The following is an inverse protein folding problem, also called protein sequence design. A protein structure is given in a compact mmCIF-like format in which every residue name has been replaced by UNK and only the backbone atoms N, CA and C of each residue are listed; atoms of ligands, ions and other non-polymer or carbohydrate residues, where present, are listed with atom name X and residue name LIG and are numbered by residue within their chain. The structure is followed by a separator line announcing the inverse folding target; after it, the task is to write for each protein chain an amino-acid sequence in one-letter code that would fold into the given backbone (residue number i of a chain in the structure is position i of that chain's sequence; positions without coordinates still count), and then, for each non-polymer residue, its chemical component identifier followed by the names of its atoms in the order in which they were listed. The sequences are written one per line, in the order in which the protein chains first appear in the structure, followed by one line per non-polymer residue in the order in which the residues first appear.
data_IF_289559931537
#
_entry.id   IF_289559931537
#
_cell.length_a   1.000
_cell.length_b   1.000
_cell.length_c   1.000
_cell.angle_alpha   90.00
_cell.angle_beta   90.00
_cell.angle_gamma   90.00
#
_symmetry.space_group_name_H-M   'P 1'
#
loop_
_entity.id
_entity.type
_entity.pdbx_description
1 polymer ?
#
# COMPACT_ATOMS: atom_id res chain seq x y z
N UNK A 1 -24.23 4.15 -10.94
CA UNK A 1 -24.87 2.79 -10.54
C UNK A 1 -25.81 3.33 -9.49
N UNK A 2 -26.85 2.71 -9.14
CA UNK A 2 -28.12 3.10 -8.03
C UNK A 2 -27.50 1.81 -6.98
N UNK A 3 -26.84 2.57 -6.11
CA UNK A 3 -26.70 1.72 -4.59
C UNK A 3 -27.76 0.82 -4.39
N UNK A 4 -28.29 -0.17 -3.86
CA UNK A 4 -29.58 -0.44 -3.34
C UNK A 4 -29.43 -0.88 -1.88
N UNK A 5 -28.56 -1.20 -1.47
CA UNK A 5 -27.62 -1.86 -0.07
C UNK A 5 -26.52 -1.50 0.31
N UNK A 6 -26.03 -1.29 1.24
CA UNK A 6 -24.66 -1.47 2.06
C UNK A 6 -24.91 -2.47 3.17
N UNK A 7 -23.84 -3.26 3.00
CA UNK A 7 -23.56 -4.48 3.94
C UNK A 7 -22.28 -4.50 4.71
N UNK A 8 -21.89 -3.55 6.17
CA UNK A 8 -20.55 -3.62 6.59
C UNK A 8 -20.40 -5.28 7.38
N UNK A 9 -19.24 -6.27 6.87
CA UNK A 9 -18.71 -7.33 7.27
C UNK A 9 -17.69 -6.65 8.40
N UNK A 10 -17.57 -7.14 9.53
CA UNK A 10 -15.87 -7.76 10.04
C UNK A 10 -15.82 -8.92 10.00
N UNK A 11 -14.40 -8.63 9.31
CA UNK A 11 -13.63 -9.67 9.32
C UNK A 11 -12.61 -10.01 10.30
N UNK A 12 -12.04 -11.25 10.82
CA UNK A 12 -11.03 -11.38 11.81
C UNK A 12 -9.31 -11.19 10.98
N UNK A 13 -9.33 -11.35 9.62
CA UNK A 13 -8.51 -11.28 8.80
C UNK A 13 -8.04 -10.68 8.94
N UNK A 14 -6.55 -10.54 9.39
CA UNK A 14 -5.54 -9.17 9.10
C UNK A 14 -5.04 -9.04 7.63
N UNK A 15 -4.72 -7.95 7.62
CA UNK A 15 -4.37 -6.99 6.39
C UNK A 15 -3.13 -7.89 6.19
N UNK A 16 -2.86 -8.75 4.97
CA UNK A 16 -1.51 -9.05 4.77
C UNK A 16 -0.47 -8.29 3.36
N UNK A 17 -1.05 -8.35 2.43
CA UNK A 17 -0.25 -7.67 1.27
C UNK A 17 -1.24 -6.00 0.69
N UNK A 18 -1.11 -5.05 0.84
CA UNK A 18 -1.68 -3.94 0.36
C UNK A 18 -0.77 -3.15 -0.96
N UNK A 19 -1.23 -3.32 -2.16
CA UNK A 19 -0.36 -2.98 -3.45
C UNK A 19 -1.29 -1.36 -3.53
N UNK A 20 -0.49 -0.10 -3.93
CA UNK A 20 -1.12 0.91 -4.26
C UNK A 20 0.25 2.01 -5.36
N UNK A 21 -0.11 3.12 -5.47
CA UNK A 21 0.73 4.06 -6.22
C UNK A 21 0.44 4.72 -7.37
N UNK A 22 1.21 5.63 -7.84
CA UNK A 22 0.75 6.29 -8.95
C UNK A 22 0.86 5.69 -10.11
N UNK A 23 1.62 4.72 -9.94
CA UNK A 23 1.69 3.32 -11.45
C UNK A 23 0.34 2.35 -11.22
N UNK A 24 -0.29 2.61 -10.44
CA UNK A 24 -1.15 1.27 -9.98
C UNK A 24 -2.49 2.10 -10.80
N UNK A 25 -3.48 1.12 -11.76
CA UNK A 25 -4.42 1.32 -12.66
C UNK A 25 -5.74 1.30 -10.94
N UNK A 26 -5.46 0.21 -10.25
CA UNK A 26 -6.44 0.26 -8.78
C UNK A 26 -5.46 -0.10 -7.70
N UNK A 27 -6.07 -0.19 -6.31
CA UNK A 27 -5.69 -0.49 -5.27
C UNK A 27 -6.04 -1.83 -4.96
N UNK A 28 -4.72 -2.56 -4.94
CA UNK A 28 -5.69 -4.04 -4.19
C UNK A 28 -4.77 -4.70 -2.64
N UNK A 29 -5.97 -5.12 -1.97
CA UNK A 29 -5.87 -5.70 -0.52
C UNK A 29 -5.67 -7.16 -0.61
N UNK A 30 -4.73 -8.26 -0.67
CA UNK A 30 -4.94 -9.47 0.04
C UNK A 30 -4.96 -9.14 1.51
N UNK A 31 -5.73 -10.32 2.45
CA UNK A 31 -5.82 -10.55 3.46
C UNK A 31 -4.87 -11.69 4.12
N UNK A 32 -4.49 -11.70 5.18
CA UNK A 32 -3.65 -12.85 5.76
C UNK A 32 -3.68 -14.04 4.98
N UNK A 33 -5.46 -14.06 5.11
CA UNK A 33 -5.75 -15.99 5.15
C UNK A 33 -5.86 -15.95 3.43
N UNK A 34 -6.20 -15.12 2.59
CA UNK A 34 -5.93 -15.08 1.46
C UNK A 34 -4.71 -15.14 0.93
N UNK A 35 -3.59 -14.60 1.14
CA UNK A 35 -2.03 -15.02 1.16
C UNK A 35 -1.85 -16.43 1.64
N UNK A 36 -2.58 -16.94 2.89
CA UNK A 36 -1.96 -18.45 3.11
C UNK A 36 -3.01 -19.50 2.12
N UNK A 37 -3.82 -18.76 1.54
CA UNK A 37 -5.04 -19.75 0.47
C UNK A 37 -4.19 -20.12 -0.53
N UNK A 38 -3.30 -18.99 -1.24
CA UNK A 38 -2.67 -19.42 -2.40
C UNK A 38 -1.86 -20.37 -2.69
N UNK A 39 -2.02 -21.06 -3.61
CA UNK A 39 -0.87 -22.25 -3.95
C UNK A 39 0.40 -21.62 -4.55
N UNK A 40 1.24 -21.64 -3.88
CA UNK A 40 2.76 -21.48 -3.63
C UNK A 40 3.52 -23.09 -4.40
N UNK A 41 2.84 -23.12 -5.62
CA UNK A 41 3.90 -24.16 -6.22
C UNK A 41 4.69 -23.76 -7.09
N UNK A 42 5.17 -22.44 -7.31
CA UNK A 42 6.58 -21.88 -8.33
C UNK A 42 7.61 -22.04 -7.71
N UNK A 43 8.45 -22.28 -7.71
CA UNK A 43 10.18 -22.45 -7.23
C UNK A 43 11.08 -21.88 -7.68
N UNK A 44 11.60 -21.14 -7.20
CA UNK A 44 12.71 -20.28 -7.95
C UNK A 44 14.18 -20.03 -7.22
N UNK A 45 14.85 -20.42 -7.94
CA UNK A 45 16.64 -20.47 -7.44
C UNK A 45 17.02 -18.69 -7.83
N UNK A 46 17.64 -18.18 -6.61
CA UNK A 46 18.53 -17.08 -6.43
C UNK A 46 20.18 -17.08 -6.26
N UNK A 47 20.79 -16.78 -7.21
CA UNK A 47 22.23 -16.50 -6.33
C UNK A 47 21.98 -14.84 -6.17
N UNK A 48 22.72 -15.14 -4.67
CA UNK A 48 22.70 -14.16 -3.46
C UNK A 48 24.15 -13.81 -3.05
N UNK A 49 24.29 -13.07 -3.19
CA UNK A 49 25.38 -11.90 -2.83
C UNK A 49 24.96 -11.01 -0.99
N UNK A 50 25.43 -11.52 -0.16
CA UNK A 50 25.73 -10.55 1.24
C UNK A 50 26.04 -9.51 1.53
N UNK A 51 25.51 -8.36 1.89
CA UNK A 51 26.91 -7.14 1.57
C UNK A 51 27.61 -6.89 2.86
N UNK A 52 26.86 -7.82 3.86
CA UNK A 52 27.40 -8.30 5.85
C UNK A 52 28.50 -9.07 6.12
N UNK A 53 28.17 -9.99 4.71
CA UNK A 53 29.05 -11.11 5.05
C UNK A 53 30.40 -11.05 3.92
N UNK A 54 31.83 -11.93 4.24
CA UNK A 54 32.76 -11.46 3.84
C UNK A 54 32.83 -11.98 2.36
N UNK A 55 33.63 -11.46 1.15
CA UNK A 55 33.05 -11.37 -0.08
C UNK A 55 33.32 -12.83 -0.71
N UNK A 56 33.21 -13.84 0.04
CA UNK A 56 33.51 -15.33 -0.27
C UNK A 56 32.42 -15.96 -0.39
N UNK A 57 31.22 -15.37 0.23
CA UNK A 57 30.05 -15.86 0.33
C UNK A 57 28.71 -15.52 -0.13
N UNK A 58 28.58 -16.33 -1.30
CA UNK A 58 27.63 -16.71 -2.39
C UNK A 58 26.77 -17.37 -2.10
N UNK A 59 25.60 -17.61 -2.25
CA UNK A 59 24.61 -18.61 -2.13
C UNK A 59 23.90 -18.24 -2.45
N UNK A 60 22.96 -19.68 -2.66
CA UNK A 60 22.16 -20.19 -3.96
C UNK A 60 20.95 -20.51 -2.42
N UNK A 61 19.80 -18.99 -2.82
CA UNK A 61 18.73 -19.26 -2.32
C UNK A 61 17.22 -19.68 -2.75
N UNK A 62 16.83 -20.85 -2.24
CA UNK A 62 15.33 -21.09 -3.50
C UNK A 62 14.13 -20.59 -2.58
N UNK A 63 13.52 -19.31 -3.18
CA UNK A 63 11.84 -18.89 -3.00
C UNK A 63 10.96 -20.30 -3.40
N UNK A 64 10.05 -19.93 -2.76
CA UNK A 64 8.49 -20.52 -3.24
C UNK A 64 7.22 -19.36 -3.21
N UNK A 65 6.38 -19.17 -4.29
CA UNK A 65 5.85 -18.37 -4.41
C UNK A 65 5.55 -17.95 -5.68
N UNK A 66 5.52 -16.43 -6.50
CA UNK A 66 4.83 -15.96 -7.49
C UNK A 66 6.06 -14.95 -7.66
N UNK A 67 5.98 -14.86 -9.13
CA UNK A 67 6.72 -13.17 -9.95
C UNK A 67 6.00 -12.51 -9.29
N UNK A 68 6.74 -11.27 -9.47
CA UNK A 68 5.91 -10.04 -8.69
C UNK A 68 5.34 -9.65 -9.59
N UNK A 69 5.63 -9.93 -11.13
CA UNK A 69 4.82 -9.06 -12.19
C UNK A 69 2.90 -9.67 -11.64
N UNK A 70 2.50 -11.19 -11.00
CA UNK A 70 1.64 -11.10 -10.93
C UNK A 70 0.69 -10.36 -10.11
N UNK A 71 1.70 -9.84 -9.17
CA UNK A 71 1.22 -8.66 -8.29
C UNK A 71 0.85 -7.32 -8.87
N UNK A 72 1.70 -6.97 -9.54
CA UNK A 72 1.59 -5.72 -10.22
C UNK A 72 0.93 -5.39 -11.37
N UNK A 73 0.02 -6.82 -12.24
CA UNK A 73 -0.82 -6.85 -13.20
C UNK A 73 -1.88 -7.11 -12.17
N UNK A 74 -2.29 -7.50 -10.81
CA UNK A 74 -3.47 -7.48 -10.16
C UNK A 74 -3.92 -5.86 -10.09
N UNK A 75 -2.76 -5.12 -9.77
CA UNK A 75 -3.10 -3.95 -9.32
C UNK A 75 -3.04 -2.51 -10.72
N UNK A 76 -3.32 -3.53 -11.90
CA UNK A 76 -3.06 -2.73 -13.47
C UNK A 76 -1.75 -2.28 -13.49
N UNK A 77 -0.81 -2.28 -12.92
CA UNK A 77 0.02 -1.38 -12.58
C UNK A 77 0.70 -1.07 -14.27
N UNK A 78 0.71 -0.23 -14.92
CA UNK A 78 1.73 0.45 -16.18
C UNK A 78 3.34 0.81 -15.78
N UNK A 79 3.80 0.64 -16.92
CA UNK A 79 5.64 0.95 -17.15
C UNK A 79 5.82 1.76 -15.63
N UNK A 80 6.41 1.12 -14.57
CA UNK A 80 7.34 1.66 -13.66
C UNK A 80 8.32 1.43 -13.39
N UNK A 81 9.48 2.08 -13.38
CA UNK A 81 10.72 1.72 -13.00
C UNK A 81 11.12 1.62 -11.45
N UNK A 82 10.19 1.96 -10.42
CA UNK A 82 10.55 2.29 -9.07
C UNK A 82 8.77 1.43 -8.47
N UNK A 83 9.44 0.46 -7.78
CA UNK A 83 8.63 0.26 -6.36
C UNK A 83 8.77 0.79 -4.77
N UNK A 84 7.92 0.76 -4.03
CA UNK A 84 8.83 1.18 -2.49
C UNK A 84 8.03 0.15 -1.61
N UNK A 85 8.63 -0.66 -0.99
CA UNK A 85 8.28 -1.46 0.08
C UNK A 85 8.20 -0.95 1.15
N UNK A 86 7.14 -1.33 2.23
CA UNK A 86 6.81 -1.04 3.90
C UNK A 86 7.03 -2.43 4.17
N UNK A 87 7.65 -2.86 5.31
CA UNK A 87 7.36 -4.00 5.74
C UNK A 87 6.66 -4.07 6.85
N UNK A 88 6.35 -5.02 7.78
CA UNK A 88 5.76 -5.32 8.80
C UNK A 88 6.83 -4.80 10.44
N UNK A 89 8.27 -4.92 9.88
CA UNK A 89 8.80 -4.70 11.13
C UNK A 89 9.01 -2.73 11.01
N UNK A 90 8.27 -2.42 10.08
CA UNK A 90 8.34 -0.73 9.61
C UNK A 90 9.78 -0.38 9.15
N UNK A 91 10.31 -1.32 8.45
CA UNK A 91 11.61 -1.14 7.25
C UNK A 91 11.05 -0.92 5.87
N UNK A 92 11.67 0.32 5.24
CA UNK A 92 11.32 0.88 4.12
C UNK A 92 12.24 0.23 3.32
N UNK A 93 11.61 0.31 2.08
CA UNK A 93 13.33 0.26 0.53
C UNK A 93 12.54 0.56 -0.61
N UNK A 94 13.04 1.61 -1.33
CA UNK A 94 12.51 1.79 -2.54
C UNK A 94 13.90 1.01 -3.50
N UNK A 95 12.90 0.57 -4.45
CA UNK A 95 13.66 -0.48 -5.69
C UNK A 95 13.33 0.40 -6.74
N UNK A 96 14.30 1.07 -7.67
CA UNK A 96 14.57 1.63 -8.88
C UNK A 96 15.08 0.72 -9.90
N UNK A 97 15.36 0.56 -11.16
CA UNK A 97 15.46 0.00 -11.82
C UNK A 97 14.86 -1.48 -11.97
N UNK A 98 13.44 -1.45 -11.50
CA UNK A 98 12.53 -2.59 -11.60
C UNK A 98 12.94 -3.49 -12.82
N UNK A 99 12.92 -2.19 -14.00
CA UNK A 99 13.36 -3.34 -15.28
C UNK A 99 14.54 -3.87 -15.49
N UNK A 100 15.23 -3.62 -15.14
CA UNK A 100 16.73 -3.97 -14.79
C UNK A 100 17.13 -5.91 -15.45
N UNK A 101 17.85 -5.94 -16.47
CA UNK A 101 17.79 -7.23 -16.26
C UNK A 101 18.47 -7.73 -15.44
N UNK A 102 18.19 -8.52 -14.98
CA UNK A 102 18.79 -9.70 -13.75
C UNK A 102 18.78 -11.11 -14.04
N UNK A 103 19.30 -11.66 -13.34
CA UNK A 103 19.71 -13.14 -13.67
C UNK A 103 19.96 -13.88 -12.30
N UNK A 104 20.18 -15.83 -12.66
CA UNK A 104 20.60 -16.30 -11.29
C UNK A 104 21.66 -16.72 -12.54
N UNK A 105 22.84 -17.02 -11.42
CA UNK A 105 24.44 -17.43 -12.02
C UNK A 105 23.73 -19.14 -11.08
N UNK A 106 24.13 -20.02 -11.98
CA UNK A 106 23.97 -21.70 -11.25
C UNK A 106 25.31 -21.62 -10.16
N UNK A 107 26.57 -21.43 -10.98
CA UNK A 107 27.91 -22.51 -10.41
C UNK A 107 28.54 -20.82 -10.22
N UNK A 108 28.53 -20.32 -8.86
CA UNK A 108 29.00 -18.91 -8.15
C UNK A 108 30.46 -20.13 -7.87
N UNK A 109 31.51 -20.44 -8.65
CA UNK A 109 32.85 -20.72 -7.74
C UNK A 109 33.95 -19.78 -8.11
N UNK A 110 34.45 -19.02 -7.34
CA UNK A 110 36.00 -18.42 -7.81
C UNK A 110 36.38 -17.17 -8.98
N UNK A 111 34.84 -16.80 -9.22
CA UNK A 111 34.84 -15.47 -10.44
C UNK A 111 34.78 -16.06 -11.61
N UNK A 112 34.22 -17.40 -11.62
CA UNK A 112 33.40 -18.22 -12.95
C UNK A 112 32.38 -18.45 -12.98
N UNK A 113 31.63 -18.08 -13.72
CA UNK A 113 29.99 -18.20 -13.69
C UNK A 113 29.99 -19.08 -15.07
N UNK A 114 30.03 -20.12 -14.80
CA UNK A 114 29.13 -20.99 -15.90
C UNK A 114 27.88 -21.35 -16.35
N UNK A 115 27.39 -19.77 -17.02
CA UNK A 115 26.09 -19.32 -17.49
C UNK A 115 25.45 -18.87 -16.77
N UNK A 116 24.40 -17.60 -17.17
CA UNK A 116 23.63 -17.56 -16.55
C UNK A 116 21.77 -17.29 -16.85
N UNK A 117 20.95 -17.25 -16.32
CA UNK A 117 19.70 -17.82 -16.73
C UNK A 117 18.89 -16.70 -16.22
N UNK A 118 17.96 -15.89 -17.23
CA UNK A 118 17.30 -14.59 -16.45
C UNK A 118 16.27 -14.46 -15.60
N UNK A 119 15.96 -13.52 -14.13
CA UNK A 119 15.35 -13.88 -13.60
C UNK A 119 14.30 -12.92 -13.22
N UNK A 120 13.36 -13.01 -12.68
CA UNK A 120 12.25 -11.96 -12.73
C UNK A 120 12.10 -11.59 -11.30
N UNK A 121 11.88 -10.54 -10.70
CA UNK A 121 11.58 -10.16 -9.13
C UNK A 121 10.05 -11.23 -8.95
N UNK A 122 10.63 -11.54 -7.33
CA UNK A 122 9.81 -12.43 -6.83
C UNK A 122 9.27 -12.39 -5.66
N UNK A 123 8.19 -12.63 -5.83
CA UNK A 123 7.52 -12.96 -4.09
C UNK A 123 7.70 -13.95 -3.19
N UNK A 124 8.11 -14.27 -2.32
CA UNK A 124 8.54 -15.79 -1.84
C UNK A 124 7.73 -15.42 -0.30
N UNK A 125 6.94 -17.09 -0.22
CA UNK A 125 6.49 -16.98 1.09
C UNK A 125 7.51 -18.21 1.91
N UNK A 126 8.12 -19.17 1.40
CA UNK A 126 8.97 -19.85 1.35
C UNK A 126 10.61 -19.51 1.13
N UNK A 127 11.62 -19.69 1.69
CA UNK A 127 12.92 -20.05 1.54
C UNK A 127 13.47 -20.86 2.04
N UNK A 128 14.20 -21.73 0.94
CA UNK A 128 14.51 -23.13 0.90
C UNK A 128 13.94 -23.85 1.64
N UNK A 129 12.58 -23.74 1.80
CA UNK A 129 11.42 -25.19 2.23
C UNK A 129 11.23 -24.47 3.39
N UNK A 130 11.71 -23.26 4.25
CA UNK A 130 10.60 -23.01 5.39
C UNK A 130 10.08 -21.82 4.88
N UNK A 131 9.02 -21.27 6.18
CA UNK A 131 8.29 -20.28 5.68
C UNK A 131 8.75 -19.19 6.06
N UNK A 132 8.28 -17.68 5.76
CA UNK A 132 9.43 -16.53 5.92
C UNK A 132 8.94 -15.88 7.18
N UNK A 133 10.67 -15.50 7.66
CA UNK A 133 10.56 -14.93 8.73
C UNK A 133 8.67 -13.98 9.36
N UNK A 134 8.31 -13.58 8.79
CA UNK A 134 7.04 -12.93 8.29
C UNK A 134 5.42 -13.74 8.26
N UNK A 135 5.54 -14.61 7.71
CA UNK A 135 4.89 -15.42 6.95
C UNK A 135 3.58 -15.45 7.70
N UNK A 136 2.32 -14.85 7.22
CA UNK A 136 1.90 -14.94 5.95
C UNK A 136 2.48 -13.53 4.88
N UNK A 137 3.21 -12.72 5.40
CA UNK A 137 3.49 -11.48 4.75
C UNK A 137 4.99 -12.09 4.18
N UNK A 138 4.96 -11.23 2.46
CA UNK A 138 6.57 -12.64 1.98
C UNK A 138 7.61 -11.51 1.78
N UNK A 139 8.77 -12.52 1.61
CA UNK A 139 9.95 -11.69 1.26
C UNK A 139 9.88 -11.40 -0.16
N UNK A 140 10.16 -10.31 -0.73
CA UNK A 140 10.70 -9.95 -2.31
C UNK A 140 12.30 -10.72 -2.12
N UNK A 141 12.77 -11.33 -3.58
CA UNK A 141 13.80 -11.49 -3.93
C UNK A 141 13.62 -11.38 -5.78
N UNK A 142 15.49 -10.47 -5.57
CA UNK A 142 15.74 -10.23 -7.09
C UNK A 142 16.78 -11.21 -7.05
N UNK A 143 17.12 -11.61 -8.64
CA UNK A 143 18.36 -12.03 -9.50
C UNK A 143 19.22 -10.70 -9.53
N UNK A 144 20.44 -11.02 -9.76
CA UNK A 144 21.56 -10.19 -9.75
C UNK A 144 21.87 -9.70 -11.04
N UNK A 145 22.17 -8.06 -11.37
CA UNK A 145 22.35 -7.41 -12.55
C UNK A 145 23.87 -8.18 -13.00
N UNK A 146 25.06 -8.68 -12.18
CA UNK A 146 26.01 -9.10 -11.87
C UNK A 146 26.67 -10.05 -11.42
N UNK A 147 27.66 -10.59 -11.32
CA UNK A 147 28.30 -11.35 -10.15
C UNK A 147 28.30 -10.34 -9.16
N UNK A 148 29.24 -9.35 -9.13
CA UNK A 148 29.19 -9.12 -7.85
C UNK A 148 28.14 -7.92 -7.80
N UNK A 149 26.79 -8.12 -8.32
CA UNK A 149 25.61 -7.19 -7.20
C UNK A 149 24.97 -7.74 -5.99
N UNK A 150 25.07 -7.35 -5.22
CA UNK A 150 24.77 -7.39 -3.58
C UNK A 150 23.38 -6.91 -3.50
N UNK A 151 22.51 -8.23 -4.21
CA UNK A 151 20.94 -8.17 -4.19
C UNK A 151 20.73 -8.68 -3.23
N UNK A 152 20.88 -9.29 -1.85
CA UNK A 152 20.37 -9.48 -0.90
C UNK A 152 20.13 -7.61 -0.38
N UNK A 153 20.61 -7.06 -0.62
CA UNK A 153 20.63 -5.77 0.04
C UNK A 153 18.97 -5.23 -0.83
N UNK A 154 18.78 -5.69 -1.53
CA UNK A 154 16.59 -5.36 -2.32
C UNK A 154 15.94 -6.12 -1.35
N UNK A 155 16.41 -7.60 -0.98
CA UNK A 155 15.52 -8.74 -0.45
C UNK A 155 14.68 -8.36 1.09
N UNK A 156 13.61 -6.88 0.82
CA UNK A 156 12.78 -6.71 1.83
C UNK A 156 11.81 -7.59 2.38
N UNK A 157 11.72 -8.12 3.44
CA UNK A 157 11.07 -9.04 4.48
C UNK A 157 9.93 -8.78 5.01
N UNK A 158 8.79 -9.45 5.03
CA UNK A 158 7.44 -9.14 5.98
C UNK A 158 6.77 -8.28 5.32
N UNK A 159 6.85 -7.87 3.58
CA UNK A 159 6.00 -6.88 2.87
C UNK A 159 4.94 -6.75 3.36
N UNK A 160 4.23 -5.85 3.79
CA UNK A 160 2.56 -5.94 3.91
C UNK A 160 2.22 -4.76 2.84
N UNK A 161 3.00 -3.91 2.87
CA UNK A 161 2.68 -2.60 1.40
C UNK A 161 3.78 -2.95 0.29
N UNK A 162 3.18 -2.52 -0.91
CA UNK A 162 4.23 -2.14 -2.11
C UNK A 162 3.15 -1.00 -2.95
N UNK A 163 4.05 -0.06 -2.61
CA UNK A 163 3.79 1.30 -3.65
C UNK A 163 4.17 1.17 -4.85
N UNK A 164 3.56 0.74 -6.33
CA UNK A 164 3.88 0.95 -7.73
C UNK A 164 4.41 2.70 -8.13
N UNK A 165 5.00 3.11 -8.40
CA UNK A 165 5.49 4.51 -9.04
C UNK A 165 6.09 5.36 -7.45
N UNK A 166 6.45 6.07 -7.62
CA UNK A 166 6.77 7.75 -6.71
C UNK A 166 5.41 7.97 -5.74
N UNK A 167 4.50 8.39 -5.77
CA UNK A 167 3.04 8.33 -5.59
C UNK A 167 2.33 7.85 -5.00
N UNK A 168 1.50 7.42 -3.41
CA UNK A 168 0.91 7.17 -2.94
C UNK A 168 -1.10 8.07 -3.10
N UNK A 169 -1.17 7.18 -3.79
CA UNK A 169 -3.00 7.64 -3.74
C UNK A 169 -3.14 8.13 -2.14
N UNK A 170 -4.17 9.15 -1.97
CA UNK A 170 -4.54 9.67 -0.64
C UNK A 170 -5.67 10.72 -0.50
N UNK A 171 -5.90 11.02 0.43
CA UNK A 171 -6.81 12.56 0.39
C UNK A 171 -6.06 13.55 1.06
N UNK A 172 -6.30 14.98 1.39
CA UNK A 172 -6.33 15.88 1.95
C UNK A 172 -7.52 16.33 2.91
N UNK A 173 -6.81 16.25 4.56
CA UNK A 173 -7.20 16.88 5.79
C UNK A 173 -7.00 18.61 5.54
N UNK A 174 -7.55 19.97 5.23
CA UNK A 174 -7.53 20.74 5.15
C UNK A 174 -8.54 21.47 5.99
N UNK A 175 -8.77 23.13 6.13
CA UNK A 175 -9.17 23.87 7.09
C UNK A 175 -8.92 25.14 7.73
N UNK A 176 -9.42 25.86 7.74
CA UNK A 176 -9.03 26.94 8.88
C UNK A 176 -8.96 26.35 10.62
N UNK A 177 -9.82 25.35 10.67
CA UNK A 177 -9.81 25.05 11.89
C UNK A 177 -8.25 23.74 12.84
N UNK A 178 -7.87 23.67 11.58
CA UNK A 178 -6.56 22.78 11.18
C UNK A 178 -5.12 23.40 11.99
N UNK A 179 -4.34 22.93 13.07
CA UNK A 179 -3.24 23.63 12.82
C UNK A 179 -2.33 23.66 11.72
N UNK A 180 -2.06 22.82 10.82
CA UNK A 180 -1.82 22.64 9.71
C UNK A 180 -2.61 21.77 8.80
N UNK A 181 -2.75 22.39 7.30
CA UNK A 181 -3.27 20.79 6.08
C UNK A 181 -2.19 19.60 6.18
N UNK A 182 -2.60 19.19 5.86
CA UNK A 182 -1.98 17.52 5.91
C UNK A 182 -2.73 16.54 4.76
N UNK A 183 -1.74 15.96 4.17
CA UNK A 183 -1.64 14.93 2.97
C UNK A 183 -1.63 13.22 3.89
N UNK A 184 -3.08 12.51 3.75
CA UNK A 184 -2.64 11.14 4.19
C UNK A 184 -2.86 10.26 2.99
N UNK A 185 -1.51 9.64 2.61
CA UNK A 185 -1.33 8.77 1.75
C UNK A 185 -2.68 7.57 2.13
N UNK A 186 -3.03 6.59 1.58
CA UNK A 186 -3.86 6.15 1.61
C UNK A 186 -3.10 5.00 2.42
N UNK A 187 -1.84 4.14 2.11
CA UNK A 187 -0.94 3.24 2.64
C UNK A 187 -1.16 3.92 3.87
N UNK A 188 -0.23 5.32 4.64
CA UNK A 188 -0.36 5.62 5.99
C UNK A 188 -1.41 5.49 6.48
N UNK A 189 -2.62 5.73 6.18
CA UNK A 189 -4.09 6.07 6.91
C UNK A 189 -4.52 4.24 7.06
N UNK A 190 -3.88 3.31 6.06
CA UNK A 190 -4.52 2.43 6.31
C UNK A 190 -3.45 1.39 7.22
N UNK A 191 -2.38 1.66 7.69
CA UNK A 191 -1.27 1.18 8.53
C UNK A 191 -1.95 1.33 10.13
N UNK A 192 -2.16 2.81 9.76
CA UNK A 192 -2.61 3.89 11.15
C UNK A 192 -4.02 3.14 11.88
N UNK A 193 -5.16 2.80 10.64
CA UNK A 193 -6.33 2.59 11.68
C UNK A 193 -6.29 0.99 11.43
N UNK A 194 -5.23 0.24 10.70
CA UNK A 194 -5.02 -0.93 11.42
C UNK A 194 -4.12 -1.40 13.02
N UNK A 195 -3.28 -0.30 13.22
CA UNK A 195 -2.34 -0.57 14.36
C UNK A 195 -3.97 0.04 15.35
N UNK A 196 -4.85 0.56 15.48
CA UNK A 196 -5.76 1.13 16.69
C UNK A 196 -6.90 0.05 16.11
N UNK A 197 -7.00 -0.79 15.15
CA UNK A 197 -8.80 -1.34 15.37
C UNK A 197 -8.01 -2.59 15.17
N UNK A 198 -6.96 -3.41 14.66
CA UNK A 198 -6.67 -4.66 14.36
C UNK A 198 -7.19 -5.78 13.88
N UNK A 199 -8.43 -4.90 12.91
CA UNK A 199 -9.13 -5.54 12.02
C UNK A 199 -9.84 -4.75 11.07
N UNK A 200 -9.84 -5.01 9.85
CA UNK A 200 -10.17 -4.80 8.47
C UNK A 200 -12.02 -4.95 8.37
N UNK A 201 -12.49 -4.33 7.74
CA UNK A 201 -13.46 -4.26 7.41
C UNK A 201 -14.01 -4.31 5.81
N UNK A 202 -15.09 -5.06 5.61
CA UNK A 202 -15.67 -5.03 4.29
C UNK A 202 -16.61 -4.62 4.38
N UNK A 203 -17.44 -3.48 3.23
CA UNK A 203 -18.26 -3.47 2.89
C UNK A 203 -18.03 -4.14 1.40
N UNK A 204 -20.03 -4.55 1.24
CA UNK A 204 -20.60 -5.24 0.47
C UNK A 204 -21.69 -4.33 0.09
N UNK A 205 -21.31 -3.76 -1.34
CA UNK A 205 -22.15 -3.05 -2.22
C UNK A 205 -23.31 -3.68 -3.13
N UNK A 206 -24.82 -3.45 -2.93
CA UNK A 206 -25.30 -4.57 -3.56
C UNK A 206 -26.19 -2.91 -5.02
N UNK A 207 -25.88 -3.07 -6.57
CA UNK A 207 -26.40 -2.34 -7.08
C UNK A 207 -28.05 -3.01 -7.63
N UNK A 208 -28.79 -1.90 -7.80
CA UNK A 208 -30.23 -2.00 -8.41
C UNK A 208 -30.03 -2.52 -9.88
N UNK A 209 -29.28 -3.00 -10.56
CA UNK A 209 -28.97 -3.73 -11.42
C UNK A 209 -28.67 -5.78 -10.93
N UNK A 210 -28.85 -5.87 -9.63
CA UNK A 210 -28.48 -6.99 -9.01
C UNK A 210 -26.81 -7.25 -8.93
N UNK A 211 -26.16 -6.51 -9.36
CA UNK A 211 -24.60 -6.42 -9.34
C UNK A 211 -24.60 -6.23 -7.57
N UNK A 212 -22.90 -6.79 -7.33
CA UNK A 212 -22.54 -6.18 -6.21
C UNK A 212 -21.01 -6.47 -6.20
N UNK A 213 -20.39 -5.60 -5.52
CA UNK A 213 -18.95 -5.47 -4.96
C UNK A 213 -18.39 -5.22 -3.41
N UNK A 214 -17.21 -6.10 -3.52
CA UNK A 214 -16.71 -6.22 -2.04
C UNK A 214 -15.66 -5.23 -2.21
N UNK A 215 -15.24 -4.21 -0.93
CA UNK A 215 -14.57 -3.26 -1.23
C UNK A 215 -14.07 -3.20 0.44
N UNK A 216 -12.40 -3.12 0.83
CA UNK A 216 -12.29 -3.16 1.70
C UNK A 216 -12.39 -1.62 2.68
N UNK A 217 -12.79 -1.54 3.89
CA UNK A 217 -13.17 -0.21 4.64
C UNK A 217 -12.66 0.30 6.00
N UNK A 218 -12.19 1.03 6.23
CA UNK A 218 -11.73 1.98 7.27
C UNK A 218 -12.08 2.70 8.04
N UNK A 219 -11.93 2.14 8.82
CA UNK A 219 -13.25 2.98 10.28
C UNK A 219 -12.08 4.29 10.44
N UNK A 220 -12.23 5.69 10.94
CA UNK A 220 -12.11 6.70 11.29
C UNK A 220 -12.52 6.39 12.32
N UNK A 221 -12.32 7.37 13.35
CA UNK A 221 -12.58 7.44 15.34
C UNK A 221 -12.28 8.56 15.10
N UNK A 222 -13.01 9.05 16.26
CA UNK A 222 -13.21 10.58 17.21
C UNK A 222 -11.20 10.88 17.39
N UNK A 223 -10.67 9.91 17.85
CA UNK A 223 -9.72 9.52 18.57
C UNK A 223 -8.37 9.72 17.56
N UNK A 224 -9.01 9.22 16.31
CA UNK A 224 -7.65 9.64 15.28
C UNK A 224 -7.76 11.36 15.09
N UNK A 225 -8.96 11.55 14.79
CA UNK A 225 -9.01 13.22 14.55
C UNK A 225 -8.26 14.16 15.98
N UNK A 226 -8.26 13.42 16.69
CA UNK A 226 -8.10 14.05 17.99
C UNK A 226 -6.20 14.29 18.24
N UNK A 227 -5.72 12.79 17.45
CA UNK A 227 -4.21 12.43 17.47
C UNK A 227 -3.58 12.84 16.24
N UNK A 228 -4.05 12.60 15.23
CA UNK A 228 -3.63 12.47 14.06
C UNK A 228 -3.68 13.50 13.13
N UNK A 229 -5.18 13.88 13.05
CA UNK A 229 -5.49 15.23 12.51
C UNK A 229 -4.98 16.94 12.51
N UNK A 230 -4.79 16.75 14.17
CA UNK A 230 -4.38 17.99 15.39
C UNK A 230 -5.53 18.87 15.22
N UNK A 231 -7.13 18.45 14.96
CA UNK A 231 -8.05 19.11 14.53
C UNK A 231 -8.01 19.98 16.11
N UNK A 232 -8.96 21.30 15.85
CA UNK A 232 -8.66 22.00 17.07
C UNK A 232 -10.05 21.69 17.54
N UNK A 233 -10.65 21.20 18.72
CA UNK A 233 -11.62 20.68 19.60
C UNK A 233 -13.09 21.52 19.14
N UNK A 234 -13.15 22.45 19.28
CA UNK A 234 -14.39 23.44 18.63
C UNK A 234 -14.83 23.45 17.23
N UNK A 235 -14.06 22.56 16.07
CA UNK A 235 -13.94 21.96 14.35
C UNK A 235 -14.79 20.48 14.92
N UNK A 236 -14.78 19.83 15.90
CA UNK A 236 -14.48 18.02 15.64
C UNK A 236 -15.88 17.77 15.39
N UNK A 237 -17.03 18.60 15.67
CA UNK A 237 -18.67 18.46 15.13
C UNK A 237 -18.79 18.75 13.89
N UNK A 238 -17.85 19.52 13.45
CA UNK A 238 -17.80 20.82 11.68
C UNK A 238 -17.51 20.00 10.72
N UNK A 239 -16.79 18.73 11.20
CA UNK A 239 -15.71 18.02 10.14
C UNK A 239 -16.87 17.40 8.90
N UNK A 240 -16.02 18.19 7.58
CA UNK A 240 -16.94 17.83 6.59
C UNK A 240 -16.23 16.93 5.53
N UNK A 241 -17.01 16.17 5.09
CA UNK A 241 -15.98 15.26 4.19
C UNK A 241 -16.53 16.13 2.65
N UNK A 242 -15.45 16.32 1.86
CA UNK A 242 -15.87 16.97 0.40
C UNK A 242 -15.71 16.19 -0.89
N UNK A 243 -16.18 16.33 -1.67
CA UNK A 243 -15.71 16.08 -3.02
C UNK A 243 -14.39 17.07 -3.90
N UNK A 244 -14.01 16.37 -5.30
CA UNK A 244 -13.07 17.17 -5.71
C UNK A 244 -13.17 18.55 -6.12
N UNK A 245 -14.38 19.20 -6.46
CA UNK A 245 -14.60 20.45 -6.15
C UNK A 245 -15.26 21.24 -5.15
N UNK A 246 -14.83 20.71 -3.79
CA UNK A 246 -14.66 20.90 -2.30
C UNK A 246 -16.35 21.19 -1.79
N UNK A 247 -17.34 20.60 -2.56
CA UNK A 247 -18.63 20.63 -2.52
C UNK A 247 -18.35 19.40 -1.08
N UNK A 248 -19.63 19.78 0.21
CA UNK A 248 -19.85 18.57 1.20
C UNK A 248 -20.40 17.70 0.73
N UNK A 249 -20.04 16.34 1.15
CA UNK A 249 -21.22 15.17 0.39
C UNK A 249 -21.26 14.58 2.26
N UNK A 250 -20.90 15.30 3.28
CA UNK A 250 -21.70 13.98 4.56
C UNK A 250 -21.10 14.90 5.29
N UNK A 251 -20.58 14.31 6.74
CA UNK A 251 -20.59 14.92 7.74
C UNK A 251 -19.77 13.85 8.57
N UNK A 252 -18.73 14.42 8.48
CA UNK A 252 -18.03 13.58 9.59
C UNK A 252 -18.36 13.21 11.32
N UNK A 253 -18.28 11.82 11.77
CA UNK A 253 -19.07 11.48 12.38
C UNK A 253 -18.54 10.80 13.13
N UNK A 254 -18.69 10.61 14.93
CA UNK A 254 -17.38 9.76 15.83
C UNK A 254 -16.95 8.72 15.17
N UNK A 255 -17.24 8.11 14.05
CA UNK A 255 -17.03 7.17 12.96
C UNK A 255 -17.68 6.96 11.50
N UNK A 256 -16.24 7.26 10.69
CA UNK A 256 -16.84 6.81 9.42
C UNK A 256 -16.03 6.24 8.38
N UNK A 257 -16.51 5.47 7.83
CA UNK A 257 -15.82 4.67 7.02
C UNK A 257 -15.56 5.56 5.47
N UNK A 258 -13.98 5.13 5.27
CA UNK A 258 -13.38 5.34 3.90
C UNK A 258 -13.66 3.87 3.36
N UNK A 259 -13.88 3.59 2.47
CA UNK A 259 -13.39 2.94 1.39
C UNK A 259 -12.95 2.64 -0.07
N UNK A 260 -12.41 1.86 -0.88
CA UNK A 260 -11.81 2.13 -2.07
C UNK A 260 -13.62 1.45 -2.67
N UNK A 261 -13.22 2.44 -3.82
CA UNK A 261 -14.91 1.94 -4.84
C UNK A 261 -14.12 2.02 -6.38
N UNK A 262 -15.11 1.12 -6.99
CA UNK A 262 -15.28 0.84 -7.77
C UNK A 262 -14.22 -0.31 -8.27
N UNK A 263 -13.66 -0.99 -9.60
CA UNK A 263 -13.49 -1.71 -10.31
C UNK A 263 -11.29 -1.44 -10.54
N UNK A 264 -11.32 0.65 -10.30
CA UNK A 264 -10.09 0.59 -10.69
C UNK A 264 -9.58 0.61 -9.29
N UNK A 265 -10.37 0.89 -7.87
CA UNK A 265 -10.01 1.33 -6.92
C UNK A 265 -9.03 2.52 -6.69
N UNK A 266 -9.06 3.47 -7.90
CA UNK A 266 -8.58 4.74 -7.65
C UNK A 266 -9.44 6.13 -6.60
N UNK A 267 -10.26 5.58 -6.69
CA UNK A 267 -11.81 6.61 -5.82
C UNK A 267 -11.80 5.92 -4.21
N UNK A 268 -11.48 7.04 -3.98
CA UNK A 268 -11.83 6.85 -2.53
C UNK A 268 -13.31 7.09 -2.15
N UNK A 269 -14.61 6.30 -1.92
CA UNK A 269 -15.90 6.32 -1.28
C UNK A 269 -15.78 6.92 0.04
N UNK A 270 -16.64 7.50 0.38
CA UNK A 270 -17.20 7.82 1.48
C UNK A 270 -18.37 7.07 1.88
N UNK A 271 -18.60 6.61 3.28
CA UNK A 271 -19.65 6.14 4.07
C UNK A 271 -19.91 6.50 5.52
N UNK A 272 -20.84 7.22 5.40
CA UNK A 272 -21.44 8.18 6.79
C UNK A 272 -22.31 7.16 7.87
N UNK A 273 -22.27 6.11 7.23
CA UNK A 273 -23.95 5.17 8.08
C UNK A 273 -25.12 5.13 7.25
N UNK A 274 -25.52 6.08 6.39
CA UNK A 274 -26.81 5.84 6.13
C UNK A 274 -26.26 6.39 4.23
N UNK A 275 -25.42 6.83 3.81
CA UNK A 275 -25.07 7.28 2.74
C UNK A 275 -23.67 6.82 1.84
N UNK A 276 -24.00 6.47 0.52
CA UNK A 276 -22.44 6.16 0.32
C UNK A 276 -22.03 7.42 -0.77
N UNK A 277 -20.69 7.99 -0.95
CA UNK A 277 -20.45 8.74 -2.07
C UNK A 277 -18.95 8.19 -2.85
N UNK A 278 -19.37 8.60 -3.85
CA UNK A 278 -18.16 8.04 -4.83
C UNK A 278 -17.01 9.16 -5.21
N UNK A 279 -17.48 10.47 -4.80
CA UNK A 279 -16.30 11.06 -5.31
C UNK A 279 -16.11 12.06 -3.97
N UNK A 280 -14.91 11.39 -2.94
CA UNK A 280 -14.52 11.39 -1.33
C UNK A 280 -13.39 12.38 -1.76
N UNK A 281 -12.46 13.51 -1.61
CA UNK A 281 -11.74 13.82 -1.67
C UNK A 281 -10.59 14.41 -0.53
N UNK A 282 -11.50 14.43 0.04
CA UNK A 282 -10.84 14.89 1.41
C UNK A 282 -12.16 15.06 2.57
N UNK A 283 -11.16 15.92 3.67
CA UNK A 283 -11.93 15.97 4.94
C UNK A 283 -11.84 17.68 5.05
N UNK A 284 -12.49 18.64 5.70
CA UNK A 284 -12.51 20.05 5.59
C UNK A 284 -12.94 20.27 7.14
N UNK A 285 -12.16 21.00 8.12
CA UNK A 285 -12.55 21.15 9.50
C UNK A 285 -12.82 22.49 9.27
N UNK A 286 -13.82 23.30 9.69
CA UNK A 286 -13.94 24.68 9.65
C UNK A 286 -14.23 25.57 8.16
N UNK A 287 -13.86 26.40 7.79
CA UNK A 287 -13.57 27.03 6.57
C UNK A 287 -12.36 26.61 5.45
N UNK A 288 -12.67 26.47 3.87
CA UNK A 288 -11.85 26.43 3.20
C UNK A 288 -11.07 28.00 3.09
N UNK A 289 -9.85 28.05 3.54
CA UNK A 289 -9.48 29.14 3.14
C UNK A 289 -9.00 29.29 1.64
N UNK A 290 -9.94 30.78 1.02
CA UNK A 290 -9.55 30.18 -0.37
C UNK A 290 -7.64 30.56 -0.75
N UNK A 291 -7.53 28.96 -1.79
CA UNK A 291 -6.42 28.30 -2.44
C UNK A 291 -5.48 29.86 -2.50
N UNK A 292 -5.07 30.44 -2.00
CA UNK A 292 -4.03 31.92 -2.06
C UNK A 292 -2.87 31.48 -2.73
N UNK A 293 -2.52 31.44 -4.04
CA UNK A 293 -1.61 30.84 -4.67
C UNK A 293 -0.05 30.80 -3.99
N UNK A 294 0.15 31.12 -2.60
CA UNK A 294 1.54 30.23 -1.80
C UNK A 294 1.01 28.74 -1.53
N UNK A 295 -0.48 28.42 -1.40
CA UNK A 295 0.04 26.89 -1.01
C UNK A 295 0.17 26.12 -2.42
N UNK A 296 0.19 26.30 -3.37
CA UNK A 296 0.64 25.88 -5.01
C UNK A 296 1.97 25.58 -5.03
N UNK A 297 2.50 26.95 -4.50
CA UNK A 297 3.98 26.90 -4.57
C UNK A 297 4.91 26.30 -3.43
N UNK A 298 3.80 25.67 -2.17
CA UNK A 298 4.33 25.09 -1.28
C UNK A 298 3.92 23.59 -0.84
N UNK A 299 3.16 22.97 -2.50
CA UNK A 299 3.18 21.60 -2.25
C UNK A 299 5.17 21.33 -2.28
N UNK A 300 5.67 20.68 -2.00
CA UNK A 300 7.51 20.62 -2.82
C UNK A 300 6.54 19.26 -2.98
N UNK A 301 7.03 19.42 -4.28
CA UNK A 301 7.75 18.37 -4.77
C UNK A 301 8.50 17.63 -4.00
N UNK A 302 8.82 17.82 -2.96
CA UNK A 302 9.48 16.91 -1.94
C UNK A 302 8.85 15.37 -1.38
N UNK A 303 9.37 14.59 -1.92
CA UNK A 303 8.93 13.27 -1.26
C UNK A 303 9.01 13.30 0.06
N UNK A 304 7.72 13.96 1.05
CA UNK A 304 7.64 14.54 2.37
C UNK A 304 7.97 12.65 3.06
N UNK A 305 8.98 12.33 4.14
CA UNK A 305 8.91 11.22 4.12
C UNK A 305 7.75 10.94 5.23
N UNK A 306 7.19 9.70 5.82
CA UNK A 306 6.21 9.21 7.20
C UNK A 306 6.51 10.14 7.62
N UNK A 307 7.74 10.39 7.97
CA UNK A 307 7.87 10.53 9.41
C UNK A 307 7.93 12.18 9.99
N UNK A 308 7.76 13.03 8.62
CA UNK A 308 7.58 14.74 8.87
C UNK A 308 5.94 14.42 9.13
N UNK A 309 5.44 13.51 9.27
CA UNK A 309 3.62 14.15 9.61
C UNK A 309 3.84 13.47 10.88
N UNK A 310 4.99 12.99 11.81
CA UNK A 310 4.79 12.68 13.03
C UNK A 310 5.50 13.69 14.26
N UNK A 311 5.34 14.98 13.51
CA UNK A 311 5.87 16.06 14.36
C UNK A 311 4.64 17.03 14.51
#
# INVERSE_FOLDING_TARGET
MEIKSVTILQETDQAGLFISGSAAGRNVLYTCEELERQEKNKCCRFSVYDNHEDAESKDIEEGRGFPLQNYLDAACVTDTEEIRLKSVDGFESIVTELKSKRYYFPKLREGMSEGREPREAFISFYKNGIPVKYYPHPTIMFGQQGLDDKNKDYFSKGIRMLVAGSQEQGFWVRGNGLRCNRYFSLGSFFELNRAEAGTIYWMELKYADGSHQKAPAIRLTRSFWEEQAECAPEYMDQLRAVDHAGETIGNVTDAIWLFLLDETYKRIGYYDGTTVSEDFAGIVAGELEPIVSRCEKRVPQTTVKDSDFYI
#
